data_IF_133758753826
#
_entry.id   IF_133758753826
#
_cell.length_a   1.000
_cell.length_b   1.000
_cell.length_c   1.000
_cell.angle_alpha   90.00
_cell.angle_beta   90.00
_cell.angle_gamma   90.00
#
_symmetry.space_group_name_H-M   'P 1'
#
loop_
_entity.id
_entity.type
_entity.pdbx_description
1 polymer ?
#
# COMPACT_ATOMS: atom_id res chain seq x y z
N UNK A 1 14.70 17.79 -21.44
CA UNK A 1 13.97 17.69 -20.31
C UNK A 1 13.89 15.98 -19.33
N UNK A 2 14.64 16.03 -18.83
CA UNK A 2 15.04 14.56 -17.88
C UNK A 2 14.87 14.76 -16.62
N UNK A 3 13.76 13.94 -16.07
CA UNK A 3 13.87 14.04 -14.82
C UNK A 3 14.24 12.51 -14.30
N UNK A 4 14.99 12.42 -13.62
CA UNK A 4 15.59 11.27 -12.71
C UNK A 4 15.22 11.00 -11.33
N UNK A 5 14.41 10.82 -10.85
CA UNK A 5 14.10 11.22 -9.64
C UNK A 5 13.98 9.43 -8.68
N UNK A 6 15.55 9.34 -8.48
CA UNK A 6 15.19 7.60 -7.39
C UNK A 6 14.32 8.02 -6.39
N UNK A 7 13.11 7.51 -6.83
CA UNK A 7 12.24 7.43 -5.44
C UNK A 7 12.16 6.19 -4.75
N UNK A 8 13.21 5.82 -4.20
CA UNK A 8 13.69 4.59 -3.37
C UNK A 8 13.21 4.67 -2.03
N UNK A 9 11.78 4.60 -1.56
CA UNK A 9 11.84 3.72 -0.34
C UNK A 9 11.61 2.76 -0.08
N UNK A 10 12.59 2.29 0.98
CA UNK A 10 12.13 1.15 1.33
C UNK A 10 11.77 1.10 3.04
N UNK A 11 10.90 0.43 3.65
CA UNK A 11 11.10 -0.20 4.97
C UNK A 11 9.45 0.04 5.43
N UNK A 12 8.93 -0.66 4.87
CA UNK A 12 7.45 -1.25 5.06
C UNK A 12 7.48 -2.22 5.18
N UNK A 13 7.93 -3.43 6.32
CA UNK A 13 7.51 -4.83 6.16
C UNK A 13 6.52 -5.37 4.85
N UNK A 14 7.75 -5.93 4.05
CA UNK A 14 6.94 -6.60 2.68
C UNK A 14 5.86 -7.60 3.01
N UNK A 15 4.09 -7.57 3.18
CA UNK A 15 3.51 -8.04 3.68
C UNK A 15 2.92 -8.77 2.34
N UNK A 16 3.19 -9.82 2.11
CA UNK A 16 3.13 -10.56 1.34
C UNK A 16 2.55 -12.48 1.41
N UNK A 17 1.48 -12.23 0.58
CA UNK A 17 1.04 -13.83 1.18
C UNK A 17 1.52 -14.61 -0.02
N UNK A 18 2.08 -16.15 0.20
CA UNK A 18 2.32 -16.66 -1.00
C UNK A 18 1.67 -17.98 -0.80
N UNK A 19 0.41 -17.85 -2.05
CA UNK A 19 -0.40 -18.56 -2.18
C UNK A 19 0.08 -20.25 -2.32
N UNK A 20 -0.78 -21.26 -2.21
CA UNK A 20 -0.54 -23.00 -2.39
C UNK A 20 0.01 -23.14 -3.79
N UNK A 21 -0.05 -22.12 -4.96
CA UNK A 21 -0.23 -22.64 -6.17
C UNK A 21 1.30 -21.59 -6.46
N UNK A 22 1.90 -21.26 -5.44
CA UNK A 22 3.12 -20.93 -5.61
C UNK A 22 3.22 -19.33 -6.37
N UNK A 23 1.57 -18.66 -6.21
CA UNK A 23 1.40 -16.94 -6.59
C UNK A 23 1.94 -16.11 -5.40
N UNK A 24 2.64 -15.42 -5.36
CA UNK A 24 3.06 -13.97 -4.86
C UNK A 24 2.64 -12.91 -4.87
N UNK A 25 1.40 -12.42 -3.50
CA UNK A 25 0.52 -11.96 -4.16
C UNK A 25 1.14 -10.74 -2.89
N UNK A 26 1.44 -9.25 -2.97
CA UNK A 26 2.01 -8.43 -2.06
C UNK A 26 0.99 -7.37 -2.15
N UNK A 27 0.91 -6.90 -0.69
CA UNK A 27 -0.32 -5.78 -0.63
C UNK A 27 0.69 -4.38 0.19
N UNK A 28 0.64 -3.37 -0.84
CA UNK A 28 1.29 -1.94 -0.04
C UNK A 28 0.60 -1.01 -0.01
N UNK A 29 1.01 -0.02 0.61
CA UNK A 29 0.56 1.84 0.74
C UNK A 29 1.05 2.31 -0.41
N UNK A 30 0.62 2.63 -1.29
CA UNK A 30 0.95 3.61 -2.05
C UNK A 30 0.84 5.49 -1.53
N UNK A 31 1.31 6.26 -1.35
CA UNK A 31 1.10 7.78 -1.14
C UNK A 31 1.65 8.34 -2.29
N UNK A 32 1.11 9.33 -3.13
CA UNK A 32 1.21 10.08 -3.86
C UNK A 32 1.18 11.27 -3.43
N UNK A 33 2.19 12.15 -3.70
CA UNK A 33 1.93 13.67 -3.48
C UNK A 33 1.06 14.51 -4.62
N UNK A 34 -0.03 14.91 -4.33
CA UNK A 34 -0.60 15.68 -5.23
C UNK A 34 -0.52 17.04 -4.50
N UNK A 35 -0.71 17.90 -5.56
CA UNK A 35 -0.90 19.42 -5.34
C UNK A 35 -1.77 19.87 -3.93
N UNK A 36 -2.92 19.44 -4.19
CA UNK A 36 -4.12 19.89 -2.97
C UNK A 36 -4.41 19.06 -2.22
N UNK A 37 -4.32 17.23 -2.49
CA UNK A 37 -4.65 16.83 -1.52
C UNK A 37 -3.59 15.73 -1.64
N UNK A 38 -2.73 15.34 -1.12
CA UNK A 38 -1.79 13.92 -0.79
C UNK A 38 -3.20 12.60 -0.83
N UNK A 39 -2.95 11.81 -1.94
CA UNK A 39 -3.62 10.30 -2.11
C UNK A 39 -2.70 9.57 -1.68
N UNK A 40 -3.44 8.83 -0.53
CA UNK A 40 -2.95 7.37 -0.08
C UNK A 40 -4.06 6.85 -0.56
N UNK A 41 -3.68 5.32 -1.34
CA UNK A 41 -3.96 3.99 -1.94
C UNK A 41 -3.08 2.91 -1.64
N UNK A 42 -4.36 1.98 -1.05
CA UNK A 42 -3.67 0.54 -1.12
C UNK A 42 -3.62 -0.40 -2.50
N UNK A 43 -2.59 -0.40 -2.84
CA UNK A 43 -2.02 -1.51 -3.78
C UNK A 43 -2.02 -2.85 -3.28
N UNK A 44 -2.53 -3.97 -4.64
CA UNK A 44 -2.20 -5.34 -4.56
C UNK A 44 -1.23 -5.88 -5.87
N UNK A 45 0.05 -6.34 -5.88
CA UNK A 45 0.00 -6.88 -6.85
C UNK A 45 -0.09 -8.41 -6.57
N UNK A 46 -1.00 -8.74 -7.73
CA UNK A 46 -1.05 -10.24 -7.28
C UNK A 46 -0.19 -11.14 -8.77
N UNK A 47 1.16 -11.64 -7.92
CA UNK A 47 1.65 -12.01 -9.08
C UNK A 47 1.53 -12.69 -10.07
N UNK A 48 2.44 -13.17 -11.19
CA UNK A 48 2.14 -14.11 -12.52
C UNK A 48 1.35 -15.23 -12.26
N UNK A 49 0.28 -15.56 -13.07
CA UNK A 49 -0.30 -16.39 -12.83
C UNK A 49 1.19 -17.92 -13.65
N UNK A 50 0.76 -19.03 -13.19
CA UNK A 50 1.74 -20.29 -13.14
C UNK A 50 1.37 -21.19 -14.18
N UNK A 51 0.20 -21.40 -14.48
CA UNK A 51 -0.89 -22.48 -14.66
C UNK A 51 -1.50 -22.37 -15.74
N UNK A 52 -2.03 -21.51 -15.99
CA UNK A 52 -3.00 -21.92 -17.35
C UNK A 52 -3.87 -20.10 -17.71
N UNK A 53 -4.49 -19.99 -19.28
CA UNK A 53 -5.11 -18.87 -20.05
C UNK A 53 -5.28 -17.76 -19.09
N UNK A 54 -4.26 -16.36 -19.97
CA UNK A 54 -5.41 -15.68 -18.80
C UNK A 54 -6.73 -15.08 -18.44
N UNK A 55 -7.06 -15.11 -17.36
CA UNK A 55 -8.24 -14.67 -17.08
C UNK A 55 -8.62 -15.93 -15.66
N UNK A 56 -7.80 -16.48 -15.61
CA UNK A 56 -8.05 -17.09 -14.17
C UNK A 56 -7.25 -16.17 -13.00
N UNK A 57 -8.80 -16.27 -11.99
CA UNK A 57 -9.01 -15.81 -10.66
C UNK A 57 -7.61 -16.34 -9.88
N UNK A 58 -6.99 -15.34 -8.66
CA UNK A 58 -6.12 -16.36 -7.60
C UNK A 58 -6.89 -16.74 -6.80
N UNK A 59 -7.33 -17.95 -7.18
CA UNK A 59 -7.82 -18.65 -6.23
C UNK A 59 -6.66 -19.40 -4.35
N UNK A 60 -7.80 -18.82 -3.24
CA UNK A 60 -6.62 -18.64 -2.00
C UNK A 60 -7.44 -20.13 -1.33
N UNK A 61 -7.01 -20.84 -0.13
CA UNK A 61 -7.43 -20.92 0.55
C UNK A 61 -8.11 -20.56 1.35
N UNK A 62 -8.85 -20.78 2.51
CA UNK A 62 -9.25 -20.24 3.63
C UNK A 62 -8.35 -19.02 4.34
N UNK A 63 -7.63 -19.94 4.91
CA UNK A 63 -6.24 -19.37 5.79
C UNK A 63 -5.52 -18.17 5.20
N UNK A 64 -5.56 -18.38 4.02
CA UNK A 64 -4.59 -17.75 3.08
C UNK A 64 -5.46 -16.23 2.51
N UNK A 65 -6.93 -16.45 2.43
CA UNK A 65 -7.50 -15.49 2.28
C UNK A 65 -7.73 -14.61 3.46
N UNK A 66 -7.64 -15.14 5.13
CA UNK A 66 -7.66 -14.30 6.70
C UNK A 66 -6.35 -13.53 5.98
N UNK A 67 -5.23 -13.98 5.89
CA UNK A 67 -4.02 -13.54 5.83
C UNK A 67 -3.72 -12.49 4.80
N UNK A 68 -4.05 -12.64 4.18
CA UNK A 68 -4.72 -11.28 2.81
C UNK A 68 -5.44 -10.21 3.49
N UNK A 69 -6.41 -10.38 3.71
CA UNK A 69 -7.43 -9.40 4.57
C UNK A 69 -6.53 -9.02 5.52
N UNK A 70 -6.01 -9.71 6.59
CA UNK A 70 -4.84 -8.51 7.67
C UNK A 70 -4.16 -7.71 6.87
N UNK A 71 -3.36 -8.54 5.34
CA UNK A 71 -2.77 -7.64 5.14
C UNK A 71 -3.00 -6.05 4.87
N UNK A 72 -4.22 -6.35 4.11
CA UNK A 72 -5.45 -5.42 3.16
C UNK A 72 -5.63 -4.33 4.69
N UNK A 73 -5.86 -4.86 5.82
CA UNK A 73 -6.50 -4.06 6.68
C UNK A 73 -5.27 -3.29 7.51
N UNK A 74 -4.18 -3.64 7.44
CA UNK A 74 -2.77 -3.26 8.09
C UNK A 74 -2.64 -1.77 7.35
N UNK A 75 -2.48 -2.45 5.52
CA UNK A 75 -2.15 -1.44 4.97
C UNK A 75 -2.89 -0.38 4.64
N UNK A 76 -4.61 -0.02 5.06
CA UNK A 76 -5.74 0.73 4.63
C UNK A 76 -5.30 1.52 6.15
N UNK A 77 -5.27 0.67 7.41
CA UNK A 77 -4.58 1.60 8.25
C UNK A 77 -3.39 2.90 8.38
N UNK A 78 -2.70 1.91 7.77
CA UNK A 78 -1.28 2.90 7.22
C UNK A 78 -1.36 4.48 6.34
N UNK A 79 -2.49 3.93 5.62
CA UNK A 79 -3.10 4.95 4.27
C UNK A 79 -3.75 6.03 4.70
N UNK A 80 -4.93 5.87 5.79
CA UNK A 80 -5.49 6.62 7.09
C UNK A 80 -4.55 7.62 7.36
N UNK A 81 -3.85 7.06 8.12
CA UNK A 81 -2.91 8.04 9.15
C UNK A 81 -2.20 9.11 8.00
N UNK A 82 -1.69 8.31 7.05
CA UNK A 82 -1.42 9.37 5.72
C UNK A 82 -1.72 11.02 5.59
N UNK A 83 -3.16 10.90 5.48
CA UNK A 83 -4.06 11.74 5.02
C UNK A 83 -4.32 12.79 5.77
N UNK A 84 -4.05 12.75 7.41
CA UNK A 84 -4.25 13.64 8.30
C UNK A 84 -3.03 15.05 7.77
N UNK A 85 -3.64 15.89 7.62
CA UNK A 85 -3.25 17.50 7.66
C UNK A 85 -2.50 17.79 8.68
N UNK A 86 -1.10 17.93 8.96
CA UNK A 86 -0.38 17.90 9.56
C UNK A 86 -1.26 19.57 9.88
N UNK A 87 -1.71 19.20 11.41
CA UNK A 87 -2.29 20.61 11.90
C UNK A 87 -2.13 21.82 12.50
N UNK A 88 -2.41 22.67 12.09
CA UNK A 88 -2.40 24.07 12.01
C UNK A 88 -0.99 24.44 13.46
N UNK A 89 0.25 24.65 13.49
CA UNK A 89 1.25 24.42 14.04
C UNK A 89 0.59 26.14 14.39
N UNK A 90 0.28 26.02 15.92
CA UNK A 90 -0.50 27.00 16.76
C UNK A 90 1.00 27.89 16.58
N UNK A 91 0.72 28.97 15.92
CA UNK A 91 1.63 29.92 16.40
C UNK A 91 1.40 30.96 17.34
N UNK A 92 1.66 30.32 18.59
CA UNK A 92 1.99 31.34 20.14
C UNK A 92 2.35 32.15 19.76
N UNK A 93 1.66 33.51 19.46
CA UNK A 93 2.24 35.03 19.63
C UNK A 93 1.27 35.90 20.44
N UNK A 94 1.32 35.35 21.72
CA UNK A 94 1.15 36.30 22.61
C UNK A 94 1.81 38.20 22.50
N UNK A 95 1.44 39.26 21.82
CA UNK A 95 2.34 40.00 21.82
C UNK A 95 1.41 41.02 23.25
N UNK A 96 2.57 41.16 23.58
CA UNK A 96 2.68 42.19 25.24
C UNK A 96 3.20 43.69 23.89
#
# INVERSE_FOLDING_TARGET
MTTTGPDRLPTGEDGFVVTTCGRRIAVRCLRLAAVDRPISRVTLDVGRDQGGEPGVWAALTVDEARDLARLLLLQAGLAERGTEPAGPSRTDSPSF
#
